data_IF_893345788990
#
_entry.id   IF_893345788990
#
_cell.length_a   1.000
_cell.length_b   1.000
_cell.length_c   1.000
_cell.angle_alpha   90.00
_cell.angle_beta   90.00
_cell.angle_gamma   90.00
#
_symmetry.space_group_name_H-M   'P 1'
#
loop_
_entity.id
_entity.type
_entity.pdbx_description
1 polymer ?
#
# COMPACT_ATOMS: atom_id res chain seq x y z
N UNK A 1 -6.13 0.45 4.53
CA UNK A 1 -5.56 -1.01 5.48
C UNK A 1 -5.28 -0.89 6.63
N UNK A 2 -6.48 -1.43 7.90
CA UNK A 2 -6.03 -1.54 9.01
C UNK A 2 -4.88 -2.59 9.29
N UNK A 3 -3.95 -2.51 10.37
CA UNK A 3 -3.03 -3.21 10.99
C UNK A 3 -3.97 -4.57 11.72
N UNK A 4 -3.90 -5.65 11.35
CA UNK A 4 -4.33 -7.15 12.34
C UNK A 4 -3.17 -7.00 13.34
N UNK A 5 -3.71 -7.45 14.53
CA UNK A 5 -3.25 -8.29 15.17
C UNK A 5 -3.55 -9.62 16.12
N UNK A 6 -3.12 -10.18 15.91
CA UNK A 6 -3.34 -11.79 16.18
C UNK A 6 -2.78 -12.63 17.32
N UNK A 7 -2.67 -13.94 17.28
CA UNK A 7 -1.89 -14.73 18.40
C UNK A 7 -1.74 -15.92 17.38
N UNK A 8 -2.24 -16.18 16.59
CA UNK A 8 -1.89 -17.28 15.60
C UNK A 8 -1.63 -17.34 13.94
N UNK A 9 -0.69 -17.98 13.57
CA UNK A 9 -0.71 -17.82 12.26
C UNK A 9 -1.57 -18.46 11.15
N UNK A 10 -2.46 -18.46 11.87
CA UNK A 10 -3.95 -18.97 10.76
C UNK A 10 -4.38 -17.75 10.94
N UNK A 11 -4.33 -16.41 11.47
CA UNK A 11 -5.43 -15.13 11.46
C UNK A 11 -4.33 -14.05 10.75
N UNK A 12 -3.57 -14.30 10.07
CA UNK A 12 -2.51 -13.54 9.11
C UNK A 12 -3.37 -13.47 8.01
N UNK A 13 -3.37 -12.52 7.91
CA UNK A 13 -4.24 -11.97 6.45
C UNK A 13 -3.32 -12.20 5.11
N UNK A 14 -4.33 -12.70 4.09
CA UNK A 14 -3.54 -13.14 2.62
C UNK A 14 -3.33 -11.56 2.49
N UNK A 15 -1.78 -11.34 1.66
CA UNK A 15 -1.24 -10.74 1.02
C UNK A 15 -0.38 -9.48 1.97
N UNK A 16 -0.27 -10.17 3.04
CA UNK A 16 0.50 -9.40 3.96
C UNK A 16 1.52 -9.09 3.88
N UNK A 17 1.76 -7.60 3.77
CA UNK A 17 3.19 -7.22 3.77
C UNK A 17 4.35 -6.50 4.58
N UNK A 18 3.96 -7.12 5.97
CA UNK A 18 4.62 -6.77 6.78
C UNK A 18 4.46 -7.68 8.22
N UNK A 19 5.08 -8.64 8.96
CA UNK A 19 4.44 -9.36 9.94
C UNK A 19 5.86 -8.71 11.41
N UNK A 20 4.92 -8.30 12.03
CA UNK A 20 6.00 -8.05 13.81
C UNK A 20 5.22 -9.24 14.93
N UNK A 21 6.27 -9.71 15.17
CA UNK A 21 6.44 -10.65 16.34
C UNK A 21 6.88 -9.95 17.68
N UNK A 22 5.81 -9.81 18.89
CA UNK A 22 5.96 -9.90 20.02
C UNK A 22 6.79 -11.01 20.54
N UNK A 23 8.13 -11.52 20.85
CA UNK A 23 8.11 -11.88 21.60
C UNK A 23 8.50 -11.82 22.91
N UNK A 24 8.07 -12.47 24.04
CA UNK A 24 8.02 -12.50 25.84
C UNK A 24 8.94 -13.94 25.74
N UNK A 25 10.07 -13.87 26.59
CA UNK A 25 10.46 -14.71 27.63
C UNK A 25 9.89 -14.93 28.83
N UNK A 26 9.49 -15.84 28.53
CA UNK A 26 8.69 -16.24 30.06
C UNK A 26 9.97 -16.94 30.65
N UNK A 27 10.51 -16.57 31.92
CA UNK A 27 11.52 -16.87 32.88
C UNK A 27 11.50 -18.61 32.84
N UNK A 28 11.70 -18.98 32.22
CA UNK A 28 11.59 -20.66 32.77
C UNK A 28 12.46 -20.95 34.16
N UNK A 29 12.34 -21.07 35.17
CA UNK A 29 12.64 -21.60 36.30
C UNK A 29 13.87 -21.32 37.21
N UNK A 30 13.64 -21.04 38.78
CA UNK A 30 14.35 -21.06 40.00
C UNK A 30 15.72 -19.58 40.08
N UNK A 31 15.35 -18.64 40.52
CA UNK A 31 15.73 -18.11 41.90
C UNK A 31 14.85 -17.41 42.49
N UNK A 32 14.63 -17.75 43.87
CA UNK A 32 13.96 -16.59 44.89
C UNK A 32 14.66 -15.50 45.08
N UNK A 33 14.04 -14.30 45.11
CA UNK A 33 14.94 -13.41 45.48
C UNK A 33 15.46 -12.53 44.76
N UNK A 34 14.55 -11.58 43.92
CA UNK A 34 14.75 -9.96 43.86
C UNK A 34 13.61 -9.22 43.51
N UNK A 35 13.17 -8.48 44.30
CA UNK A 35 11.85 -7.65 44.37
C UNK A 35 12.42 -6.40 43.69
N UNK A 36 12.44 -6.43 42.29
CA UNK A 36 12.47 -5.22 41.68
C UNK A 36 11.77 -5.92 39.79
N UNK A 37 10.88 -5.16 39.98
CA UNK A 37 9.73 -4.99 38.24
C UNK A 37 10.57 -5.70 37.37
N UNK A 38 10.56 -7.25 37.62
CA UNK A 38 10.60 -7.62 36.36
C UNK A 38 10.09 -7.19 35.16
N UNK A 39 10.95 -6.52 34.16
CA UNK A 39 10.56 -6.15 32.55
C UNK A 39 10.29 -7.56 32.22
N UNK A 40 9.54 -7.55 32.31
CA UNK A 40 8.97 -8.86 30.97
C UNK A 40 10.49 -8.66 29.73
N UNK A 41 11.19 -9.32 29.61
CA UNK A 41 12.14 -9.22 28.45
C UNK A 41 11.24 -9.72 26.91
N UNK A 42 10.87 -8.35 26.74
CA UNK A 42 10.32 -8.77 25.33
C UNK A 42 10.92 -8.02 24.27
N UNK A 43 11.15 -8.81 23.24
CA UNK A 43 11.60 -8.29 21.86
C UNK A 43 10.90 -8.20 20.79
N UNK A 44 11.38 -8.09 19.80
CA UNK A 44 10.47 -8.16 18.17
C UNK A 44 11.03 -8.57 17.33
N UNK A 45 10.56 -9.35 16.91
CA UNK A 45 10.89 -9.83 15.07
C UNK A 45 10.38 -9.49 13.85
N UNK A 46 10.99 -8.77 13.39
CA UNK A 46 10.33 -8.00 12.62
C UNK A 46 10.35 -8.94 10.77
N UNK A 47 9.62 -9.71 10.41
CA UNK A 47 9.83 -10.00 9.04
C UNK A 47 9.68 -9.18 8.08
N UNK A 48 9.78 -8.74 6.93
CA UNK A 48 9.82 -7.85 5.41
C UNK A 48 9.73 -9.15 4.38
N UNK A 49 8.62 -8.83 3.80
CA UNK A 49 8.93 -9.97 2.33
C UNK A 49 9.73 -8.56 1.47
N UNK A 50 10.34 -9.05 0.72
CA UNK A 50 11.22 -8.11 -0.18
C UNK A 50 10.95 -8.66 -1.58
N UNK A 51 11.50 -7.45 -2.43
CA UNK A 51 11.06 -8.02 -3.61
C UNK A 51 12.59 -8.35 -4.21
N UNK A 52 12.36 -9.48 -5.24
CA UNK A 52 13.81 -9.96 -5.26
C UNK A 52 13.54 -10.73 -7.04
N UNK A 53 13.96 -9.68 -8.41
CA UNK A 53 13.84 -9.39 -9.37
C UNK A 53 12.78 -8.82 -9.49
N UNK A 54 11.90 -9.70 -10.82
CA UNK A 54 10.63 -9.65 -10.97
C UNK A 54 9.28 -9.97 -10.07
N UNK A 55 9.75 -10.35 -8.86
CA UNK A 55 8.99 -11.20 -8.32
C UNK A 55 8.84 -10.63 -6.93
N UNK A 56 7.64 -10.63 -6.29
CA UNK A 56 7.35 -9.75 -4.88
C UNK A 56 6.85 -11.26 -3.94
N UNK A 57 7.06 -10.81 -2.55
CA UNK A 57 7.04 -11.54 -1.64
C UNK A 57 5.71 -11.09 -1.01
N UNK A 58 4.18 -12.23 -0.80
CA UNK A 58 3.81 -11.68 0.97
C UNK A 58 3.56 -12.75 1.75
N UNK A 59 2.98 -12.58 3.17
CA UNK A 59 2.74 -13.65 3.71
C UNK A 59 1.01 -13.68 3.91
N UNK A 60 0.56 -15.17 4.35
CA UNK A 60 -0.70 -15.07 4.43
C UNK A 60 -0.31 -16.64 5.86
N UNK A 61 -1.78 -16.95 7.10
CA UNK A 61 -1.81 -17.84 6.97
C UNK A 61 -2.22 -18.97 6.59
N UNK A 62 -2.12 -20.24 7.16
CA UNK A 62 -3.27 -21.27 6.68
C UNK A 62 -4.17 -21.83 8.14
N UNK A 63 -4.98 -23.19 7.32
CA UNK A 63 -6.06 -23.35 8.78
C UNK A 63 -5.24 -24.53 9.34
N UNK A 64 -4.02 -24.67 9.09
CA UNK A 64 -3.18 -25.37 9.95
C UNK A 64 -2.17 -24.54 10.78
N UNK A 65 -2.29 -23.01 10.90
CA UNK A 65 -1.96 -22.21 11.78
C UNK A 65 -0.54 -22.57 11.37
N UNK A 66 0.32 -22.51 10.07
CA UNK A 66 1.32 -22.35 9.01
C UNK A 66 1.73 -20.68 8.75
N UNK A 67 2.69 -20.27 8.58
CA UNK A 67 3.08 -19.21 8.02
C UNK A 67 3.30 -19.62 6.34
N UNK A 68 2.72 -19.32 5.62
CA UNK A 68 2.49 -19.39 4.12
C UNK A 68 3.68 -18.05 3.64
N UNK A 69 4.51 -18.36 2.46
CA UNK A 69 5.09 -17.06 1.68
C UNK A 69 4.52 -17.43 0.44
N UNK A 70 4.35 -16.08 -0.15
CA UNK A 70 3.28 -16.59 -1.63
C UNK A 70 4.57 -15.25 -2.55
N UNK A 71 5.04 -16.35 -3.54
CA UNK A 71 5.83 -15.18 -4.40
C UNK A 71 5.43 -15.35 -5.87
N UNK A 72 4.96 -14.06 -6.07
CA UNK A 72 4.24 -13.77 -7.47
C UNK A 72 5.25 -13.05 -8.33
N UNK A 73 5.67 -12.99 -9.44
CA UNK A 73 5.34 -12.06 -11.09
C UNK A 73 4.16 -11.12 -10.96
N UNK A 74 3.22 -11.75 -11.08
CA UNK A 74 2.44 -10.95 -11.73
C UNK A 74 2.28 -11.87 -12.95
N UNK A 75 2.49 -12.21 -13.46
CA UNK A 75 3.18 -12.24 -15.18
C UNK A 75 3.41 -14.13 -15.05
N UNK A 76 2.25 -14.65 -16.50
CA UNK A 76 2.32 -16.03 -16.53
C UNK A 76 3.54 -16.49 -17.31
N UNK A 77 3.91 -15.37 -17.92
CA UNK A 77 5.40 -15.82 -18.48
C UNK A 77 7.06 -15.63 -17.59
N UNK A 78 6.59 -14.94 -16.81
CA UNK A 78 7.69 -14.37 -15.84
C UNK A 78 7.59 -15.81 -14.99
N UNK A 79 8.63 -16.88 -14.63
CA UNK A 79 8.88 -17.53 -14.51
C UNK A 79 9.55 -17.96 -13.22
N UNK A 80 9.74 -18.50 -12.27
CA UNK A 80 11.07 -19.42 -11.55
C UNK A 80 11.13 -20.26 -10.93
N UNK A 81 12.00 -20.98 -10.43
CA UNK A 81 12.31 -22.01 -9.96
C UNK A 81 12.96 -21.90 -8.50
N UNK A 82 13.27 -20.83 -8.34
CA UNK A 82 14.38 -20.66 -6.84
C UNK A 82 13.76 -19.09 -6.83
N UNK A 83 13.93 -18.66 -5.55
CA UNK A 83 14.03 -17.24 -4.80
C UNK A 83 15.18 -17.81 -3.67
N UNK A 84 15.52 -16.36 -3.35
CA UNK A 84 17.12 -16.87 -2.60
C UNK A 84 16.64 -15.95 -1.06
N UNK A 85 16.44 -14.89 -1.12
CA UNK A 85 16.44 -13.43 -0.35
C UNK A 85 14.57 -13.16 -0.39
N UNK A 86 13.39 -13.94 -0.36
CA UNK A 86 12.43 -13.35 -0.42
C UNK A 86 11.58 -13.02 0.95
N UNK A 87 12.52 -12.98 2.20
CA UNK A 87 11.92 -12.58 2.99
C UNK A 87 13.28 -12.18 3.94
N UNK A 88 13.29 -10.70 4.46
CA UNK A 88 14.39 -9.98 5.72
C UNK A 88 13.64 -10.27 6.86
N UNK A 89 14.74 -10.57 7.85
CA UNK A 89 14.46 -10.73 8.88
C UNK A 89 14.96 -10.43 10.27
N UNK A 90 14.84 -9.40 10.82
CA UNK A 90 15.75 -9.08 12.25
C UNK A 90 14.70 -8.80 12.77
N UNK A 91 15.86 -8.78 14.41
CA UNK A 91 15.19 -8.62 15.92
C UNK A 91 15.49 -7.56 16.87
N UNK A 92 14.93 -7.03 17.84
CA UNK A 92 15.21 -6.13 18.57
C UNK A 92 14.31 -5.48 19.55
N UNK A 93 14.38 -5.03 20.63
CA UNK A 93 13.89 -4.71 22.17
C UNK A 93 12.97 -3.43 21.51
N UNK A 94 13.17 -2.49 20.73
CA UNK A 94 12.32 -1.18 20.56
C UNK A 94 11.40 -1.51 19.08
N UNK A 95 10.50 -1.62 18.98
CA UNK A 95 9.89 -1.67 17.52
C UNK A 95 9.86 -0.54 16.40
N UNK A 96 9.89 0.48 17.06
CA UNK A 96 10.25 1.57 16.02
C UNK A 96 11.73 2.21 15.37
N UNK A 97 12.58 1.64 16.42
CA UNK A 97 14.05 1.92 16.08
C UNK A 97 14.33 0.47 15.06
N UNK A 98 13.59 -0.78 15.44
CA UNK A 98 13.93 -2.29 14.40
C UNK A 98 13.61 -1.53 13.35
N UNK A 99 11.92 -1.21 12.81
CA UNK A 99 11.80 -0.71 11.64
C UNK A 99 12.76 0.46 10.75
N UNK A 100 13.37 0.91 11.16
CA UNK A 100 14.21 2.27 10.92
C UNK A 100 15.34 1.70 10.59
N UNK A 101 16.02 0.76 11.29
CA UNK A 101 17.38 0.07 11.18
C UNK A 101 17.44 -0.81 9.86
N UNK A 102 16.06 -1.61 10.29
CA UNK A 102 15.86 -2.71 9.12
C UNK A 102 15.69 -2.36 7.60
N UNK A 103 14.98 -0.57 7.28
CA UNK A 103 14.70 -0.39 5.92
C UNK A 103 16.28 -0.02 5.61
N UNK A 104 17.00 0.61 6.84
CA UNK A 104 18.58 1.03 6.46
C UNK A 104 19.37 0.24 6.27
N UNK A 105 19.17 -0.97 6.09
CA UNK A 105 20.18 -1.91 6.18
C UNK A 105 19.67 -2.60 5.25
N UNK A 106 18.37 -3.02 4.71
CA UNK A 106 17.99 -3.34 3.58
C UNK A 106 18.03 -2.26 2.18
N UNK A 107 18.05 -0.91 2.37
CA UNK A 107 18.90 -0.48 1.56
C UNK A 107 20.12 -0.42 0.48
N UNK A 108 21.04 -1.05 2.11
CA UNK A 108 22.49 -1.23 1.57
C UNK A 108 22.53 -2.63 0.72
N UNK A 109 21.51 -3.31 1.39
CA UNK A 109 21.80 -4.42 0.77
C UNK A 109 21.10 -4.39 -0.51
N UNK A 110 19.94 -4.04 -0.83
CA UNK A 110 19.11 -4.32 -2.09
C UNK A 110 19.87 -3.18 -2.73
N UNK A 111 19.88 -1.52 -2.68
CA UNK A 111 20.76 -1.07 -3.54
C UNK A 111 19.76 -0.25 -4.79
N UNK A 112 18.27 -0.81 -4.30
CA UNK A 112 17.12 -0.35 -5.25
C UNK A 112 16.08 0.74 -5.02
N UNK A 113 16.42 1.31 -3.73
CA UNK A 113 15.63 2.53 -2.99
C UNK A 113 16.66 3.31 -2.04
N UNK A 114 16.05 4.11 -1.67
CA UNK A 114 16.61 5.36 -0.79
C UNK A 114 15.96 5.09 0.52
N UNK A 115 16.33 5.24 1.73
CA UNK A 115 15.70 5.67 3.17
C UNK A 115 14.90 6.85 2.90
N UNK A 116 14.07 7.18 4.10
CA UNK A 116 13.55 8.83 3.07
C UNK A 116 14.26 9.44 3.65
N UNK A 117 15.36 9.99 5.20
CA UNK A 117 16.51 10.72 5.27
C UNK A 117 17.41 11.31 3.69
N UNK A 118 17.29 10.50 3.08
CA UNK A 118 18.06 9.84 1.81
C UNK A 118 17.55 11.00 0.64
N UNK A 119 15.97 10.78 0.69
CA UNK A 119 15.53 11.16 -0.56
C UNK A 119 15.20 12.79 -0.72
N UNK A 120 15.51 13.50 -1.78
CA UNK A 120 15.03 15.09 -2.24
C UNK A 120 13.81 15.22 -1.99
N UNK A 121 13.02 15.95 -1.27
CA UNK A 121 11.64 16.60 -0.90
C UNK A 121 11.59 17.04 -1.94
N UNK A 122 10.29 17.00 -2.47
CA UNK A 122 9.95 17.85 -3.53
C UNK A 122 9.30 19.08 -3.64
N UNK A 123 9.36 20.10 -4.01
CA UNK A 123 8.82 21.28 -4.16
C UNK A 123 7.66 21.68 -3.82
N UNK A 124 6.50 20.79 -4.32
CA UNK A 124 5.38 20.13 -4.24
C UNK A 124 4.49 20.00 -2.96
N UNK A 125 5.55 19.76 -1.81
CA UNK A 125 5.00 19.15 -0.52
C UNK A 125 4.61 20.49 0.37
N UNK A 126 5.13 21.93 -0.02
CA UNK A 126 4.30 22.70 0.43
C UNK A 126 3.23 23.41 -0.24
N UNK A 127 2.18 22.32 -0.72
CA UNK A 127 1.53 22.71 -1.76
C UNK A 127 0.29 22.26 -0.92
N UNK A 128 -1.25 23.18 -0.97
CA UNK A 128 -2.34 22.79 -0.47
C UNK A 128 -2.65 21.67 -2.08
N UNK A 129 -2.87 20.37 -1.31
CA UNK A 129 -2.83 19.39 -2.59
C UNK A 129 -4.29 18.75 -2.20
N UNK A 130 -5.24 18.01 -3.00
CA UNK A 130 -6.48 16.96 -3.02
C UNK A 130 -6.20 16.02 -3.55
N UNK A 131 -6.68 14.89 -2.89
CA UNK A 131 -6.73 13.62 -3.56
C UNK A 131 -8.36 12.83 -3.07
N UNK A 132 -8.72 12.84 -4.69
CA UNK A 132 -9.53 12.50 -5.10
C UNK A 132 -10.58 10.84 -4.38
N UNK A 133 -9.42 10.30 -3.40
CA UNK A 133 -10.04 8.99 -3.23
C UNK A 133 -10.99 8.77 -2.03
N UNK A 134 -11.07 10.06 -0.98
CA UNK A 134 -11.76 9.87 0.03
C UNK A 134 -13.51 10.93 -0.32
N UNK A 135 -12.84 11.49 -1.59
CA UNK A 135 -13.97 12.31 -2.39
C UNK A 135 -15.31 10.92 -3.05
N UNK A 136 -14.57 10.20 -3.58
CA UNK A 136 -15.12 9.00 -4.52
C UNK A 136 -15.09 7.82 -4.79
N UNK A 137 -14.12 7.07 -4.06
CA UNK A 137 -13.17 5.85 -4.16
C UNK A 137 -13.26 5.33 -5.53
N UNK A 138 -13.46 4.54 -5.92
CA UNK A 138 -13.33 3.95 -7.51
C UNK A 138 -14.15 4.84 -8.29
N UNK A 139 -15.21 5.30 -7.87
CA UNK A 139 -15.98 6.35 -8.74
C UNK A 139 -15.85 7.74 -9.05
N UNK A 140 -14.39 7.86 -9.10
CA UNK A 140 -13.76 9.01 -9.78
C UNK A 140 -13.96 9.70 -10.81
N UNK A 141 -14.94 10.52 -11.46
CA UNK A 141 -15.00 11.08 -12.76
C UNK A 141 -14.78 12.13 -12.84
N UNK A 142 -14.57 12.99 -14.49
CA UNK A 142 -14.30 14.28 -14.51
C UNK A 142 -15.21 15.15 -14.51
N UNK A 143 -16.23 15.15 -14.10
CA UNK A 143 -17.34 15.75 -13.43
C UNK A 143 -17.32 16.23 -12.16
N UNK A 144 -17.17 15.53 -11.05
CA UNK A 144 -16.77 15.24 -9.96
C UNK A 144 -15.38 15.93 -9.31
N UNK A 145 -14.67 15.73 -10.28
CA UNK A 145 -13.16 16.23 -10.15
C UNK A 145 -13.53 18.13 -10.62
N UNK A 146 -14.29 18.36 -11.35
CA UNK A 146 -14.89 19.40 -12.13
C UNK A 146 -15.58 20.96 -10.80
N UNK A 147 -16.29 19.58 -10.16
CA UNK A 147 -17.00 20.09 -8.83
C UNK A 147 -16.64 20.62 -7.75
N UNK A 148 -15.34 19.43 -7.79
CA UNK A 148 -14.81 19.46 -6.29
C UNK A 148 -13.80 20.42 -6.54
N UNK A 149 -13.14 21.10 -7.38
CA UNK A 149 -12.53 22.20 -7.80
C UNK A 149 -13.24 23.48 -7.73
N UNK A 150 -14.03 23.23 -8.22
CA UNK A 150 -15.18 24.75 -8.26
C UNK A 150 -15.32 24.62 -7.17
N UNK A 151 -15.60 24.21 -6.42
CA UNK A 151 -16.03 24.13 -4.48
C UNK A 151 -15.32 24.71 -3.96
N UNK A 152 -13.73 24.43 -3.76
CA UNK A 152 -12.60 24.68 -3.58
C UNK A 152 -12.31 26.43 -3.49
N UNK A 153 -12.25 26.23 -5.02
CA UNK A 153 -12.01 27.82 -5.38
C UNK A 153 -12.74 28.66 -4.85
N UNK A 154 -14.61 28.91 -4.77
CA UNK A 154 -15.31 29.36 -3.91
C UNK A 154 -15.10 29.25 -2.65
N UNK A 155 -14.94 28.11 -1.72
CA UNK A 155 -14.15 28.53 -0.82
C UNK A 155 -12.92 28.90 -0.47
N UNK A 156 -11.91 29.12 -0.94
CA UNK A 156 -11.02 30.36 -1.02
C UNK A 156 -10.00 29.36 -0.60
N UNK A 157 -9.68 27.80 -0.81
CA UNK A 157 -8.72 27.58 -0.39
C UNK A 157 -8.49 26.41 -1.71
N UNK A 158 -7.86 27.05 -2.70
CA UNK A 158 -7.88 26.53 -4.24
C UNK A 158 -6.61 25.22 -4.09
N UNK A 159 -6.82 23.97 -4.34
CA UNK A 159 -5.48 23.06 -4.41
C UNK A 159 -4.84 23.62 -5.20
N UNK A 160 -3.02 23.33 -5.41
CA UNK A 160 -2.17 23.58 -6.07
C UNK A 160 -1.69 22.16 -7.40
N UNK A 161 -2.08 21.13 -6.62
CA UNK A 161 -1.81 19.55 -6.53
C UNK A 161 -2.93 18.83 -6.25
N UNK A 162 -3.23 18.12 -7.29
CA UNK A 162 -4.33 17.57 -7.72
C UNK A 162 -3.43 15.90 -7.57
N UNK A 163 -4.26 15.04 -6.96
CA UNK A 163 -3.72 13.31 -7.25
C UNK A 163 -5.21 12.68 -7.60
N UNK A 164 -4.80 12.26 -8.87
CA UNK A 164 -6.56 11.48 -9.07
C UNK A 164 -6.31 9.94 -9.04
N UNK A 165 -6.32 9.52 -7.36
CA UNK A 165 -6.39 8.34 -7.19
C UNK A 165 -7.08 7.32 -7.77
N UNK A 166 -7.33 6.20 -7.19
CA UNK A 166 -7.78 4.40 -7.96
C UNK A 166 -8.96 4.88 -8.45
N UNK A 167 -9.28 3.93 -8.79
CA UNK A 167 -10.65 4.46 -10.28
C UNK A 167 -10.51 5.06 -11.93
N UNK A 168 -9.60 5.57 -12.09
CA UNK A 168 -9.06 5.98 -13.58
C UNK A 168 -8.80 5.25 -14.54
N UNK A 169 -8.22 3.83 -14.34
CA UNK A 169 -7.53 3.26 -15.14
C UNK A 169 -8.60 2.01 -15.24
N UNK A 170 -7.69 1.17 -15.85
CA UNK A 170 -8.53 -0.21 -16.37
C UNK A 170 -8.12 -0.98 -15.33
N UNK A 171 -9.02 -1.71 -14.56
CA UNK A 171 -8.65 -2.71 -13.65
C UNK A 171 -9.63 -4.03 -13.31
N UNK A 172 -9.54 -4.85 -13.85
CA UNK A 172 -10.23 -6.31 -13.27
C UNK A 172 -9.86 -6.96 -11.76
N UNK A 173 -10.99 -7.05 -11.37
CA UNK A 173 -11.16 -8.08 -9.87
C UNK A 173 -11.33 -9.59 -10.50
N UNK A 174 -10.94 -10.31 -10.40
CA UNK A 174 -10.99 -11.76 -10.80
C UNK A 174 -11.73 -12.74 -9.29
N UNK A 175 -12.12 -12.00 -8.26
CA UNK A 175 -12.43 -12.21 -7.09
C UNK A 175 -13.76 -11.64 -7.26
N UNK A 176 -14.14 -10.84 -7.86
CA UNK A 176 -15.84 -10.55 -8.25
C UNK A 176 -16.22 -10.86 -9.20
N UNK A 177 -16.99 -11.83 -9.06
CA UNK A 177 -17.73 -12.57 -10.24
C UNK A 177 -19.29 -12.17 -9.93
N UNK A 178 -19.61 -11.59 -11.15
CA UNK A 178 -20.84 -11.24 -11.67
C UNK A 178 -22.18 -12.69 -11.47
N UNK A 179 -23.22 -11.80 -10.03
CA UNK A 179 -23.82 -13.26 -9.72
C UNK A 179 -23.30 -13.67 -8.29
N UNK A 180 -22.38 -13.79 -7.90
CA UNK A 180 -21.52 -13.69 -6.54
C UNK A 180 -21.54 -12.67 -5.65
N UNK A 181 -21.25 -12.86 -4.27
CA UNK A 181 -21.20 -12.59 -2.77
C UNK A 181 -19.75 -11.87 -3.04
N UNK A 182 -19.30 -10.96 -2.84
CA UNK A 182 -18.24 -10.20 -2.47
C UNK A 182 -17.66 -10.84 -1.49
N UNK A 183 -16.34 -11.53 -1.42
CA UNK A 183 -15.49 -11.97 -0.84
C UNK A 183 -14.95 -11.19 0.28
N UNK A 184 -14.83 -11.32 1.37
CA UNK A 184 -14.75 -9.84 2.47
C UNK A 184 -13.16 -10.31 2.51
N UNK A 185 -12.19 -9.04 2.68
CA UNK A 185 -10.98 -8.59 2.19
C UNK A 185 -10.67 -8.43 0.62
N UNK A 186 -11.57 -8.65 -0.42
CA UNK A 186 -10.93 -8.67 -1.55
C UNK A 186 -11.65 -7.55 -2.55
N UNK A 187 -12.10 -6.59 -1.51
CA UNK A 187 -12.26 -5.23 -2.09
C UNK A 187 -10.95 -4.45 -2.74
N UNK A 188 -10.12 -4.69 -2.09
CA UNK A 188 -9.02 -4.09 -2.70
C UNK A 188 -7.76 -5.03 -3.45
N UNK A 189 -8.17 -5.69 -4.07
CA UNK A 189 -7.72 -7.25 -4.61
C UNK A 189 -8.25 -7.13 -6.25
N UNK A 190 -8.56 -5.88 -6.75
CA UNK A 190 -8.63 -5.72 -8.14
C UNK A 190 -7.06 -5.29 -8.18
N UNK A 191 -7.06 -6.11 -9.62
CA UNK A 191 -5.46 -5.48 -10.23
C UNK A 191 -5.60 -4.90 -11.70
N UNK A 192 -4.56 -3.93 -11.92
CA UNK A 192 -4.58 -2.93 -12.93
C UNK A 192 -4.22 -4.06 -14.37
N UNK A 193 -5.11 -3.50 -15.24
CA UNK A 193 -4.67 -4.36 -16.50
C UNK A 193 -3.82 -3.54 -17.82
N UNK A 194 -4.69 -1.93 -17.25
CA UNK A 194 -3.54 -1.50 -18.17
C UNK A 194 -3.35 0.01 -17.70
N UNK A 195 -2.39 1.28 -17.84
CA UNK A 195 -2.44 2.31 -17.58
C UNK A 195 -3.30 3.34 -18.34
N UNK A 196 -4.10 2.94 -19.10
CA UNK A 196 -4.99 3.52 -20.03
C UNK A 196 -6.47 4.04 -19.16
N UNK A 197 -7.00 4.97 -19.56
CA UNK A 197 -8.14 5.87 -19.08
C UNK A 197 -9.31 4.80 -19.45
N UNK A 198 -10.18 4.71 -18.28
CA UNK A 198 -11.21 3.88 -18.37
C UNK A 198 -12.74 4.78 -18.95
N UNK A 199 -13.69 4.07 -19.41
CA UNK A 199 -14.58 4.53 -19.77
C UNK A 199 -15.49 5.80 -19.52
N UNK A 200 -15.10 5.90 -18.08
CA UNK A 200 -15.62 7.40 -17.22
C UNK A 200 -14.39 8.31 -17.65
N UNK A 201 -13.71 8.27 -18.34
CA UNK A 201 -12.86 9.10 -18.82
C UNK A 201 -12.21 9.37 -20.42
N UNK A 202 -13.21 8.35 -21.28
CA UNK A 202 -13.29 8.24 -22.46
C UNK A 202 -15.00 9.49 -23.18
N UNK A 203 -14.50 10.14 -23.63
CA UNK A 203 -16.15 10.59 -23.75
C UNK A 203 -16.71 9.89 -25.16
N UNK A 204 -18.18 9.68 -24.78
CA UNK A 204 -18.93 9.24 -26.49
C UNK A 204 -19.94 10.01 -26.59
N UNK A 205 -19.74 11.64 -26.42
CA UNK A 205 -20.81 12.43 -26.46
C UNK A 205 -20.71 13.62 -26.57
N UNK A 206 -21.75 14.62 -27.24
CA UNK A 206 -21.51 15.69 -28.07
C UNK A 206 -21.30 17.18 -27.11
N UNK A 207 -21.14 16.77 -25.72
CA UNK A 207 -21.47 17.90 -24.85
C UNK A 207 -20.20 17.54 -23.94
N UNK A 208 -19.17 16.76 -24.18
CA UNK A 208 -18.14 17.38 -23.33
C UNK A 208 -17.48 17.81 -23.49
N UNK A 209 -16.33 18.72 -23.03
CA UNK A 209 -15.08 19.51 -24.02
C UNK A 209 -13.72 18.82 -23.81
N UNK A 210 -13.64 17.41 -23.23
CA UNK A 210 -12.49 17.24 -23.29
C UNK A 210 -12.63 15.55 -23.59
N UNK A 211 -11.27 14.90 -24.87
CA UNK A 211 -11.70 13.86 -25.72
C UNK A 211 -11.12 12.40 -24.82
N UNK A 212 -10.04 12.93 -23.85
CA UNK A 212 -9.95 11.67 -22.99
C UNK A 212 -9.44 12.53 -21.44
N UNK A 213 -8.23 12.00 -21.05
CA UNK A 213 -8.05 12.12 -19.78
C UNK A 213 -6.94 13.58 -19.66
N UNK A 214 -6.32 13.52 -20.86
CA UNK A 214 -4.99 14.49 -20.93
C UNK A 214 -5.67 15.35 -21.51
N UNK A 215 -6.11 15.68 -22.65
CA UNK A 215 -7.23 16.73 -22.55
C UNK A 215 -7.64 17.52 -21.48
N UNK A 216 -8.37 16.61 -20.10
CA UNK A 216 -9.15 17.14 -19.24
C UNK A 216 -8.28 17.31 -18.37
N UNK A 217 -7.05 16.80 -17.86
CA UNK A 217 -6.03 17.33 -16.90
C UNK A 217 -5.37 19.05 -17.96
N UNK A 218 -4.99 19.05 -19.05
CA UNK A 218 -5.00 20.49 -19.44
C UNK A 218 -5.58 21.65 -18.82
N UNK A 219 -6.95 21.06 -19.03
CA UNK A 219 -8.09 21.95 -18.88
C UNK A 219 -8.12 22.29 -17.41
N UNK A 220 -8.52 21.46 -16.41
CA UNK A 220 -8.75 21.40 -15.12
C UNK A 220 -7.30 22.43 -14.60
N UNK A 221 -5.99 22.29 -15.50
CA UNK A 221 -4.62 23.20 -14.95
C UNK A 221 -4.97 24.66 -15.19
N UNK A 222 -5.42 24.55 -16.89
CA UNK A 222 -5.32 26.31 -16.79
C UNK A 222 -6.87 26.80 -16.40
N UNK A 223 -7.75 26.22 -15.79
CA UNK A 223 -9.02 26.78 -15.19
C UNK A 223 -9.07 27.10 -13.71
N UNK A 224 -8.10 26.14 -12.71
CA UNK A 224 -8.30 25.98 -11.48
C UNK A 224 -6.82 26.29 -11.46
N UNK A 225 -5.77 26.31 -11.84
CA UNK A 225 -4.72 26.94 -11.78
C UNK A 225 -3.64 25.75 -11.12
N UNK A 226 -3.76 24.72 -10.98
CA UNK A 226 -2.46 23.20 -10.67
C UNK A 226 -1.94 23.35 -11.23
N UNK A 227 -0.86 22.91 -10.74
CA UNK A 227 0.80 22.59 -10.77
C UNK A 227 1.85 21.84 -11.69
#
# INVERSE_FOLDING_TARGET
MIPRVGKSGSEIPMETQMLLLEVREEFGLYDEVSSDAAAENTFYILLLPVLEGQFRTSFQGTPENELQFCIESGDASVQTLQVHEAVFVNSGDNPYELFKDSIKILEKHRGTFSHLENKKIPAHLDWFGWCTWDAFYTEVNPQGIKEGLQSFLEGGCAPKFLIIDDGWQQTVNEFQKEGEPLIEGTQFAARLVDIKENSKFKCSGSDNICTDLHEFIDDIKEKYGLK
#
